data_IF_791892113389
#
_entry.id   IF_791892113389
#
_cell.length_a   1.000
_cell.length_b   1.000
_cell.length_c   1.000
_cell.angle_alpha   90.00
_cell.angle_beta   90.00
_cell.angle_gamma   90.00
#
_symmetry.space_group_name_H-M   'P 1'
#
loop_
_entity.id
_entity.type
_entity.pdbx_description
1 polymer ?
#
# COMPACT_ATOMS: atom_id res chain seq x y z
N UNK A 1 -0.69 -3.74 -26.92
CA UNK A 1 -0.47 -4.67 -25.91
C UNK A 1 -1.14 -6.10 -26.02
N UNK A 2 -0.84 -7.64 -26.24
CA UNK A 2 -1.61 -8.13 -25.92
C UNK A 2 -1.86 -8.90 -24.16
N UNK A 3 -2.39 -9.33 -23.81
CA UNK A 3 -3.00 -9.56 -22.82
C UNK A 3 -1.57 -10.35 -21.91
N UNK A 4 -0.88 -11.54 -22.57
CA UNK A 4 0.35 -11.65 -22.27
C UNK A 4 1.36 -11.13 -22.68
N UNK A 5 1.75 -9.56 -22.93
CA UNK A 5 2.62 -8.18 -22.91
C UNK A 5 2.43 -8.00 -21.60
N UNK A 6 1.14 -7.74 -21.63
CA UNK A 6 0.89 -6.65 -20.26
C UNK A 6 1.26 -7.51 -18.55
N UNK A 7 0.39 -8.96 -18.62
CA UNK A 7 1.10 -9.73 -17.46
C UNK A 7 2.59 -9.22 -17.33
N UNK A 8 3.36 -9.91 -18.23
CA UNK A 8 5.03 -9.77 -18.16
C UNK A 8 5.65 -8.68 -18.05
N UNK A 9 4.58 -7.48 -18.47
CA UNK A 9 5.38 -6.31 -17.88
C UNK A 9 5.18 -5.85 -16.66
N UNK A 10 3.38 -6.20 -16.28
CA UNK A 10 3.16 -6.38 -14.63
C UNK A 10 4.06 -7.16 -13.62
N UNK A 11 4.75 -8.38 -13.93
CA UNK A 11 5.65 -8.96 -13.70
C UNK A 11 6.91 -7.91 -13.07
N UNK A 12 7.55 -7.72 -14.24
CA UNK A 12 8.92 -6.60 -14.45
C UNK A 12 8.37 -5.35 -13.54
N UNK A 13 7.41 -5.05 -13.67
CA UNK A 13 7.40 -3.94 -12.36
C UNK A 13 6.71 -4.35 -10.56
N UNK A 14 6.23 -5.61 -10.71
CA UNK A 14 6.41 -5.95 -9.35
C UNK A 14 7.68 -6.33 -8.60
N UNK A 15 8.61 -6.81 -9.86
CA UNK A 15 10.04 -7.57 -9.27
C UNK A 15 10.80 -5.93 -8.37
N UNK A 16 10.53 -4.98 -9.66
CA UNK A 16 11.80 -3.69 -9.56
C UNK A 16 11.56 -2.99 -8.30
N UNK A 17 9.62 -2.82 -7.93
CA UNK A 17 8.93 -2.47 -6.79
C UNK A 17 9.64 -2.49 -5.44
N UNK A 18 10.11 -4.23 -5.47
CA UNK A 18 10.94 -5.16 -4.06
C UNK A 18 12.02 -4.39 -3.98
N UNK A 19 13.10 -3.17 -4.75
CA UNK A 19 14.16 -3.00 -4.11
C UNK A 19 14.01 -1.98 -3.36
N UNK A 20 14.80 -1.60 -2.83
CA UNK A 20 14.83 -0.77 -1.43
C UNK A 20 14.46 0.85 -1.70
N UNK A 21 14.54 1.07 -3.39
CA UNK A 21 14.13 2.66 -3.41
C UNK A 21 13.28 2.14 -4.34
N UNK A 22 12.56 3.36 -5.03
CA UNK A 22 11.84 3.02 -6.45
C UNK A 22 13.07 3.32 -7.40
N UNK A 23 12.51 2.10 -8.54
CA UNK A 23 13.28 1.75 -9.35
C UNK A 23 13.37 3.14 -10.45
N UNK A 24 12.53 4.22 -10.32
CA UNK A 24 12.56 5.40 -10.87
C UNK A 24 11.87 6.49 -10.40
N UNK A 25 12.03 7.77 -11.42
CA UNK A 25 10.83 8.91 -10.10
C UNK A 25 9.72 8.76 -10.96
N UNK A 26 9.24 7.50 -11.89
CA UNK A 26 8.15 7.82 -12.48
C UNK A 26 7.00 7.54 -11.72
N UNK A 27 5.68 8.39 -11.40
CA UNK A 27 5.12 8.51 -10.99
C UNK A 27 4.08 6.45 -10.75
N UNK A 28 4.20 5.53 -11.33
CA UNK A 28 3.78 4.11 -11.23
C UNK A 28 4.80 3.77 -10.47
N UNK A 29 6.17 3.82 -10.68
CA UNK A 29 7.28 3.29 -10.21
C UNK A 29 7.10 3.56 -8.85
N UNK A 30 7.06 4.53 -8.03
CA UNK A 30 7.05 5.34 -7.03
C UNK A 30 5.84 5.01 -6.20
N UNK A 31 4.72 4.64 -7.12
CA UNK A 31 3.52 4.09 -6.17
C UNK A 31 3.53 2.68 -5.96
N UNK A 32 4.45 1.77 -7.04
CA UNK A 32 4.42 0.93 -6.73
C UNK A 32 5.20 0.22 -5.45
N UNK A 33 6.24 0.73 -5.28
CA UNK A 33 7.35 0.66 -4.25
C UNK A 33 6.69 1.15 -2.89
N UNK A 34 6.18 2.00 -2.84
CA UNK A 34 5.69 2.48 -1.48
C UNK A 34 4.38 1.54 -1.32
N UNK A 35 3.57 1.35 -1.82
CA UNK A 35 2.54 0.67 -1.94
C UNK A 35 2.90 -1.14 -1.37
N UNK A 36 4.13 -1.82 -1.98
CA UNK A 36 4.74 -2.85 -1.85
C UNK A 36 5.57 -3.14 -0.38
N UNK A 37 6.37 -1.66 -0.30
CA UNK A 37 6.86 -1.83 1.17
C UNK A 37 5.70 -1.58 2.34
N UNK A 38 4.95 -0.89 2.05
CA UNK A 38 3.81 -1.20 3.34
C UNK A 38 3.14 -2.06 3.68
N UNK A 39 2.61 -3.14 2.33
CA UNK A 39 1.64 -3.93 2.25
C UNK A 39 2.51 -5.08 3.19
N UNK A 40 4.01 -5.00 3.00
CA UNK A 40 5.08 -6.11 3.35
C UNK A 40 5.04 -6.10 5.06
N UNK A 41 5.07 -4.57 5.54
CA UNK A 41 4.99 -4.28 6.87
C UNK A 41 3.47 -4.76 7.82
N UNK A 42 2.33 -4.74 6.89
CA UNK A 42 1.07 -5.08 7.50
C UNK A 42 1.09 -6.40 7.54
N UNK A 43 0.96 -6.89 6.09
CA UNK A 43 0.93 -8.90 6.54
C UNK A 43 2.08 -9.53 7.45
N UNK A 44 3.41 -8.55 7.87
CA UNK A 44 4.34 -9.38 8.84
C UNK A 44 3.81 -8.75 10.48
N UNK A 45 3.13 -7.36 10.16
CA UNK A 45 2.61 -6.84 11.56
C UNK A 45 1.42 -6.51 12.15
N UNK A 46 0.35 -6.33 11.12
CA UNK A 46 -0.25 -5.73 11.00
C UNK A 46 -0.65 -4.35 11.03
N UNK A 47 -1.59 -3.82 10.85
CA UNK A 47 -1.93 -2.30 9.94
C UNK A 47 -1.15 -0.98 11.13
N UNK A 48 -2.02 -1.38 12.36
CA UNK A 48 -1.31 -0.20 13.44
C UNK A 48 0.35 -0.63 13.67
N UNK A 49 0.93 -1.66 13.66
CA UNK A 49 2.41 -1.69 13.55
C UNK A 49 3.25 -0.92 12.71
N UNK A 50 2.36 -1.45 11.26
CA UNK A 50 3.34 -0.82 9.68
C UNK A 50 2.58 1.17 10.10
N UNK A 51 1.98 1.61 10.69
CA UNK A 51 1.47 2.60 10.70
C UNK A 51 2.33 3.50 11.98
N UNK A 52 2.58 2.61 13.12
CA UNK A 52 3.44 3.09 13.59
C UNK A 52 4.94 2.99 14.25
N UNK A 53 5.19 2.47 12.71
CA UNK A 53 6.87 2.14 12.78
C UNK A 53 7.37 3.13 11.50
N UNK A 54 6.22 4.51 11.29
CA UNK A 54 6.46 5.29 9.88
C UNK A 54 6.30 6.73 10.47
N UNK A 55 7.19 7.64 9.92
CA UNK A 55 6.87 9.39 9.84
C UNK A 55 5.53 9.47 8.97
N UNK A 56 5.07 10.40 9.99
CA UNK A 56 3.42 11.00 9.01
C UNK A 56 3.80 11.45 7.61
N UNK A 57 5.50 11.83 7.10
CA UNK A 57 5.59 12.37 5.97
C UNK A 57 5.23 10.92 4.78
N UNK A 58 6.14 10.06 5.29
CA UNK A 58 5.96 8.57 4.64
C UNK A 58 4.74 8.34 4.29
N UNK A 59 3.75 7.89 5.78
CA UNK A 59 2.62 7.69 5.55
C UNK A 59 1.62 8.33 4.66
N UNK A 60 1.80 9.94 4.44
CA UNK A 60 1.06 10.48 3.63
C UNK A 60 1.25 10.07 1.97
N UNK A 61 2.86 9.60 2.11
CA UNK A 61 3.08 8.86 0.55
C UNK A 61 2.43 7.87 0.02
N UNK A 62 2.44 7.30 1.22
CA UNK A 62 1.40 5.50 1.47
C UNK A 62 0.26 5.95 1.05
N UNK A 63 -0.65 6.83 1.51
CA UNK A 63 -2.04 7.14 1.46
C UNK A 63 -2.47 7.63 0.14
N UNK A 64 -1.19 8.03 -1.04
CA UNK A 64 -0.69 8.53 -2.53
C UNK A 64 -0.85 7.60 -3.03
N UNK A 65 0.15 6.72 -2.39
CA UNK A 65 0.25 5.02 -3.42
C UNK A 65 -0.74 4.58 -3.84
N UNK A 66 -1.85 4.62 -2.63
CA UNK A 66 -3.09 3.45 -2.30
C UNK A 66 -4.11 4.20 -3.55
N UNK A 67 -4.38 5.45 -3.59
CA UNK A 67 -5.19 6.11 -4.43
C UNK A 67 -4.93 6.02 -5.53
N UNK A 68 -3.64 6.17 -6.13
CA UNK A 68 -3.16 5.90 -7.57
C UNK A 68 -3.33 4.34 -8.16
N UNK A 69 -3.22 3.87 -7.15
CA UNK A 69 -3.74 2.15 -7.39
C UNK A 69 -5.18 2.13 -7.42
N UNK A 70 -5.47 3.06 -6.88
CA UNK A 70 -7.42 2.65 -6.99
C UNK A 70 -7.60 2.10 -6.00
N UNK A 71 -6.70 1.97 -4.58
CA UNK A 71 -7.34 1.15 -3.55
C UNK A 71 -7.95 2.10 -2.45
N UNK A 72 -9.00 3.12 -2.64
CA UNK A 72 -9.28 3.98 -1.73
C UNK A 72 -10.01 3.48 -0.44
N UNK A 73 -10.53 2.40 -0.48
CA UNK A 73 -10.78 2.19 0.93
C UNK A 73 -9.74 1.64 1.84
N UNK A 74 -7.92 0.90 0.83
CA UNK A 74 -6.75 1.11 2.11
C UNK A 74 -6.24 2.79 2.40
N UNK A 75 -6.58 3.40 1.77
CA UNK A 75 -5.50 4.62 1.74
C UNK A 75 -6.48 5.08 3.01
N UNK A 76 -7.89 5.14 2.68
CA UNK A 76 -8.58 5.61 3.87
C UNK A 76 -8.26 5.40 5.31
N UNK A 77 -8.23 3.45 5.18
CA UNK A 77 -7.86 3.08 6.51
C UNK A 77 -6.92 3.58 7.04
N UNK A 78 -5.68 3.79 6.63
CA UNK A 78 -4.68 4.45 6.59
C UNK A 78 -4.19 5.35 7.29
N UNK A 79 -5.32 6.84 6.68
CA UNK A 79 -5.33 7.84 7.15
C UNK A 79 -6.06 8.07 8.23
N UNK A 80 -7.00 7.23 8.58
CA UNK A 80 -7.95 6.99 9.87
C UNK A 80 -6.58 6.42 10.48
N UNK A 81 -5.75 5.45 11.13
CA UNK A 81 -5.37 4.45 11.77
C UNK A 81 -3.94 5.49 12.34
N UNK A 82 -3.64 6.41 10.84
CA UNK A 82 -2.31 7.14 11.19
C UNK A 82 -2.86 8.62 12.18
N UNK A 83 -4.67 9.11 11.97
CA UNK A 83 -4.94 9.60 12.43
C UNK A 83 -5.13 9.65 13.96
N UNK A 84 -5.53 8.33 14.26
CA UNK A 84 -5.96 7.22 15.79
C UNK A 84 -4.59 8.06 16.39
N UNK A 85 -3.44 6.83 15.95
CA UNK A 85 -2.27 7.39 16.59
C UNK A 85 -1.67 8.87 17.15
N UNK A 86 -1.37 9.49 16.25
CA UNK A 86 -1.28 11.17 15.85
C UNK A 86 -2.52 11.68 17.21
N UNK A 87 -3.41 11.38 17.48
CA UNK A 87 -4.03 11.96 18.44
C UNK A 87 -4.22 10.88 20.23
N UNK A 88 -3.06 9.97 20.19
CA UNK A 88 -2.94 9.40 21.26
C UNK A 88 -3.62 8.41 21.83
N UNK A 89 -4.39 7.98 20.70
CA UNK A 89 -5.47 6.66 21.26
C UNK A 89 -4.94 5.33 21.06
N UNK A 90 -3.59 5.65 20.65
CA UNK A 90 -2.65 3.93 21.20
C UNK A 90 -2.13 3.72 22.38
N UNK A 91 -1.93 5.05 23.13
CA UNK A 91 -1.17 4.87 24.42
C UNK A 91 -2.05 4.26 25.49
N UNK A 92 -3.72 3.89 25.53
CA UNK A 92 -4.14 2.96 26.13
C UNK A 92 -4.51 1.64 25.46
N UNK A 93 -3.65 0.61 25.83
CA UNK A 93 -3.65 -0.57 25.30
C UNK A 93 -4.78 -1.47 25.02
N UNK A 94 -5.99 -0.94 25.64
CA UNK A 94 -7.42 -1.62 25.22
C UNK A 94 -7.57 -1.04 24.09
N UNK A 95 -7.44 0.44 23.45
CA UNK A 95 -7.51 0.95 22.63
C UNK A 95 -6.97 0.92 21.15
N UNK A 96 -5.42 0.69 21.59
CA UNK A 96 -5.01 0.20 20.53
C UNK A 96 -4.88 -1.12 19.95
N UNK A 97 -5.41 -2.27 20.93
CA UNK A 97 -5.97 -3.56 20.35
C UNK A 97 -7.06 -3.73 19.92
N UNK A 98 -7.99 -2.74 20.44
CA UNK A 98 -9.44 -2.72 19.34
C UNK A 98 -9.07 -2.15 18.08
N UNK A 99 -8.21 -0.96 18.03
CA UNK A 99 -8.18 -0.48 16.90
C UNK A 99 -7.21 -1.24 15.74
N UNK A 100 -6.08 -2.12 16.40
CA UNK A 100 -5.83 -3.23 15.34
C UNK A 100 -6.62 -4.35 14.94
N UNK A 101 -7.43 -4.85 15.69
CA UNK A 101 -8.20 -5.68 15.28
C UNK A 101 -9.55 -5.35 14.02
N UNK A 102 -9.80 -3.87 14.28
CA UNK A 102 -10.75 -3.32 13.38
C UNK A 102 -9.72 -3.12 12.15
N UNK A 103 -8.72 -2.48 12.50
CA UNK A 103 -8.04 -2.12 11.04
C UNK A 103 -7.59 -3.53 10.12
N UNK A 104 -7.06 -4.32 11.27
CA UNK A 104 -6.54 -5.40 10.09
C UNK A 104 -7.74 -6.15 9.30
N UNK A 105 -9.01 -6.37 9.79
CA UNK A 105 -9.85 -6.84 9.48
C UNK A 105 -10.99 -5.87 8.05
N UNK A 106 -10.90 -4.36 8.32
CA UNK A 106 -10.84 -3.78 7.40
C UNK A 106 -10.03 -3.71 5.97
N UNK A 107 -8.79 -3.90 6.53
CA UNK A 107 -7.22 -3.79 5.64
C UNK A 107 -7.77 -5.17 4.48
N UNK A 108 -8.07 -6.77 5.57
CA UNK A 108 -8.13 -7.80 4.78
C UNK A 108 -9.46 -7.80 3.74
N UNK A 109 -10.21 -6.98 4.20
CA UNK A 109 -11.32 -6.56 3.37
C UNK A 109 -11.43 -5.98 1.80
N UNK A 110 -10.15 -5.46 1.99
CA UNK A 110 -10.30 -4.11 0.95
C UNK A 110 -8.54 -4.78 0.34
N UNK A 111 -8.15 -5.66 0.73
CA UNK A 111 -6.72 -6.16 0.36
C UNK A 111 -5.91 -7.26 0.78
N UNK A 112 -6.77 -8.14 0.40
CA UNK A 112 -6.65 -9.62 1.60
C UNK A 112 -4.74 -10.07 1.45
N UNK A 113 -4.14 -10.45 -0.08
CA UNK A 113 -2.90 -10.72 -0.07
C UNK A 113 -2.43 -10.08 -1.41
N UNK A 114 -1.07 -10.24 -1.81
CA UNK A 114 -0.45 -10.12 -2.37
C UNK A 114 -1.45 -10.27 -3.76
N UNK A 115 -2.09 -11.11 -4.18
CA UNK A 115 -2.52 -11.03 -5.53
C UNK A 115 -3.52 -10.43 -5.89
N UNK A 116 -4.42 -9.50 -4.73
CA UNK A 116 -5.12 -8.21 -4.93
C UNK A 116 -4.27 -7.14 -5.13
N UNK A 117 -3.29 -6.92 -4.75
CA UNK A 117 -2.82 -5.48 -4.87
C UNK A 117 -1.53 -5.76 -6.80
N UNK A 118 -1.56 -6.91 -6.95
CA UNK A 118 -0.92 -7.41 -7.92
C UNK A 118 -1.54 -6.81 -9.11
N UNK A 119 -3.28 -7.44 -8.84
CA UNK A 119 -4.38 -6.74 -9.61
C UNK A 119 -4.59 -5.68 -10.08
N UNK A 120 -4.52 -4.88 -8.56
CA UNK A 120 -4.28 -3.40 -8.72
C UNK A 120 -3.45 -2.80 -9.40
N UNK A 121 -2.15 -3.45 -9.71
CA UNK A 121 -0.85 -2.50 -9.92
C UNK A 121 -1.12 -3.58 -11.53
N UNK A 122 -1.34 -4.54 -11.95
CA UNK A 122 -1.51 -5.24 -13.58
C UNK A 122 -2.70 -4.00 -13.95
N UNK A 123 -4.09 -3.55 -13.59
CA UNK A 123 -4.93 -3.06 -13.75
C UNK A 123 -4.14 -0.77 -14.38
N UNK A 124 -3.03 -0.74 -13.60
CA UNK A 124 -2.76 0.62 -13.88
C UNK A 124 -1.40 0.32 -14.52
N UNK A 125 -0.79 -0.47 -14.97
CA UNK A 125 0.37 -0.91 -16.15
C UNK A 125 -0.82 -1.31 -17.06
N UNK A 126 -1.51 -2.01 -17.70
CA UNK A 126 -2.66 -2.03 -18.57
C UNK A 126 -3.21 -0.24 -19.09
N UNK A 127 -3.75 0.32 -18.09
CA UNK A 127 -4.18 1.67 -18.24
C UNK A 127 -3.49 3.17 -18.38
N UNK A 128 -2.23 2.75 -17.98
CA UNK A 128 -1.29 3.93 -17.92
C UNK A 128 0.15 3.60 -18.32
N UNK A 129 0.49 2.55 -18.87
CA UNK A 129 1.79 1.96 -19.08
C UNK A 129 3.06 3.11 -19.06
N UNK A 130 2.69 4.31 -19.69
CA UNK A 130 3.46 5.38 -19.80
C UNK A 130 4.05 6.18 -18.29
N UNK A 131 3.27 5.44 -17.35
CA UNK A 131 3.89 5.64 -15.91
C UNK A 131 4.63 4.98 -15.25
N UNK A 132 5.51 4.02 -15.96
CA UNK A 132 5.99 2.69 -15.87
C UNK A 132 7.61 2.94 -16.96
N UNK A 133 7.91 3.31 -17.98
CA UNK A 133 8.36 3.20 -19.06
C UNK A 133 8.63 4.29 -19.82
#
# INVERSE_FOLDING_TARGET
MTPGDAAARTDRVWHRALGWRPASELPGDVAAHVALEFHGLVMNGGVLNAVEDREDAHLASVVAAYRWLRLAGVADLVDEVRRAVAEGRTEVPAQAEALEVDADRRHDEHLPDDSALEAALHRRVVNSPEAFS
#
